data_IF_788254715411
#
_entry.id   IF_788254715411
#
_cell.length_a   1.000
_cell.length_b   1.000
_cell.length_c   1.000
_cell.angle_alpha   90.00
_cell.angle_beta   90.00
_cell.angle_gamma   90.00
#
_symmetry.space_group_name_H-M   'P 1'
#
loop_
_entity.id
_entity.type
_entity.pdbx_description
1 polymer ?
#
# COMPACT_ATOMS: atom_id res chain seq x y z
N UNK A 1 -7.14 -12.37 20.46
CA UNK A 1 -5.91 -13.07 20.82
C UNK A 1 -4.31 -12.41 20.26
N UNK A 2 -3.44 -12.13 21.14
CA UNK A 2 -1.91 -11.22 20.86
C UNK A 2 -1.25 -12.36 20.44
N UNK A 3 -0.12 -12.07 19.70
CA UNK A 3 1.46 -13.42 20.21
C UNK A 3 1.64 -12.96 21.13
N UNK A 4 2.54 -14.08 22.36
CA UNK A 4 3.15 -13.58 23.06
C UNK A 4 4.03 -12.69 23.10
N UNK A 5 5.12 -12.36 24.45
CA UNK A 5 6.06 -11.80 24.48
C UNK A 5 7.25 -12.63 23.45
N UNK A 6 7.36 -13.17 23.83
CA UNK A 6 8.54 -14.05 23.07
C UNK A 6 8.63 -14.07 21.52
N UNK A 7 7.28 -14.28 21.10
CA UNK A 7 7.11 -14.28 19.49
C UNK A 7 7.08 -12.47 19.53
N UNK A 8 6.84 -11.39 19.82
CA UNK A 8 7.03 -10.17 19.51
C UNK A 8 8.60 -9.86 19.92
N UNK A 9 9.20 -10.11 20.41
CA UNK A 9 10.58 -9.99 20.55
C UNK A 9 11.50 -10.59 19.36
N UNK A 10 11.07 -11.76 19.29
CA UNK A 10 12.24 -12.66 18.26
C UNK A 10 11.55 -12.10 17.30
N UNK A 11 9.96 -11.68 16.72
CA UNK A 11 9.81 -10.93 15.58
C UNK A 11 10.24 -9.31 15.38
N UNK A 12 10.90 -8.93 16.89
CA UNK A 12 11.34 -7.29 16.46
C UNK A 12 12.27 -7.65 15.96
N UNK A 13 13.67 -8.60 16.13
CA UNK A 13 15.26 -8.88 16.14
C UNK A 13 14.94 -9.26 14.53
N UNK A 14 14.06 -10.44 14.15
CA UNK A 14 14.61 -10.89 12.85
C UNK A 14 13.94 -9.80 11.71
N UNK A 15 12.87 -8.72 11.72
CA UNK A 15 12.48 -7.72 11.28
C UNK A 15 13.88 -6.81 11.20
N UNK A 16 13.93 -6.31 12.31
CA UNK A 16 15.82 -5.78 11.99
C UNK A 16 16.84 -5.96 11.14
N UNK A 17 16.75 -7.28 11.24
CA UNK A 17 17.66 -8.04 10.38
C UNK A 17 17.08 -8.13 8.72
N UNK A 18 16.23 -8.09 8.53
CA UNK A 18 15.63 -8.86 7.51
C UNK A 18 14.81 -7.44 6.27
N UNK A 19 14.82 -6.61 7.35
CA UNK A 19 13.44 -5.55 6.46
C UNK A 19 12.24 -5.68 6.13
N UNK A 20 11.61 -7.08 6.52
CA UNK A 20 10.34 -7.51 5.33
C UNK A 20 9.59 -7.94 6.53
N UNK A 21 7.97 -7.61 7.08
CA UNK A 21 7.48 -8.30 8.37
C UNK A 21 7.03 -9.18 8.01
N UNK A 22 6.43 -10.07 6.76
CA UNK A 22 5.35 -11.10 6.22
C UNK A 22 6.56 -11.75 6.49
N UNK A 23 8.04 -11.90 5.98
CA UNK A 23 9.17 -12.88 6.08
C UNK A 23 9.83 -13.10 7.32
N UNK A 24 10.04 -11.91 8.26
CA UNK A 24 10.06 -12.04 9.96
C UNK A 24 9.24 -12.78 10.35
N UNK A 25 7.59 -12.48 10.47
CA UNK A 25 6.96 -13.19 10.82
C UNK A 25 6.83 -15.34 10.89
N UNK A 26 6.97 -15.04 9.28
CA UNK A 26 6.98 -16.62 8.94
C UNK A 26 8.40 -17.53 9.38
N UNK A 27 9.13 -16.46 9.36
CA UNK A 27 10.57 -17.29 10.10
C UNK A 27 10.53 -17.61 11.95
N UNK A 28 9.91 -16.38 12.42
CA UNK A 28 9.42 -16.80 13.72
C UNK A 28 8.12 -17.84 14.04
N UNK A 29 7.13 -18.07 13.13
CA UNK A 29 6.18 -19.12 13.25
C UNK A 29 6.56 -20.71 12.65
N UNK A 30 7.64 -20.25 11.77
CA UNK A 30 8.12 -21.60 11.28
C UNK A 30 6.97 -21.92 10.45
N UNK A 31 7.65 -23.20 9.62
CA UNK A 31 6.70 -23.43 8.06
C UNK A 31 5.10 -24.08 8.71
N UNK A 32 5.69 -24.93 9.86
CA UNK A 32 3.94 -25.72 10.57
C UNK A 32 2.75 -24.52 10.67
N UNK A 33 3.22 -23.31 11.66
CA UNK A 33 2.38 -22.65 11.76
C UNK A 33 2.06 -21.69 10.79
N UNK A 34 3.26 -20.92 10.17
CA UNK A 34 2.82 -20.07 8.84
C UNK A 34 2.34 -20.61 7.95
N UNK A 35 2.76 -22.04 7.49
CA UNK A 35 2.28 -22.89 6.49
C UNK A 35 0.62 -23.26 6.20
N UNK A 36 0.01 -22.87 7.41
CA UNK A 36 -1.60 -23.20 7.70
C UNK A 36 -1.89 -21.51 7.37
N UNK A 37 -1.28 -20.95 7.66
CA UNK A 37 -1.99 -19.28 7.15
C UNK A 37 -2.25 -19.19 5.86
N UNK A 38 -3.58 -18.16 5.55
CA UNK A 38 -3.49 -18.17 4.27
C UNK A 38 -2.84 -16.85 4.27
N UNK A 39 -2.13 -16.52 2.86
CA UNK A 39 -1.13 -15.31 2.95
C UNK A 39 -1.23 -13.75 3.47
N UNK A 40 -2.62 -13.73 3.25
CA UNK A 40 -3.51 -11.98 3.49
C UNK A 40 -3.13 -12.58 4.98
N UNK A 41 -3.85 -13.28 5.34
CA UNK A 41 -4.22 -13.39 7.09
C UNK A 41 -2.40 -13.38 7.73
N UNK A 42 -1.17 -14.20 6.95
CA UNK A 42 -0.06 -13.51 7.59
C UNK A 42 0.75 -12.29 7.37
N UNK A 43 0.43 -11.70 6.43
CA UNK A 43 0.31 -10.20 6.05
C UNK A 43 -0.45 -9.38 6.96
N UNK A 44 -1.41 -9.43 7.24
CA UNK A 44 -2.28 -8.77 8.27
C UNK A 44 -1.86 -8.94 10.01
N UNK A 45 -1.53 -10.05 10.34
CA UNK A 45 -1.11 -10.04 11.76
C UNK A 45 0.73 -9.68 11.42
N UNK A 46 0.96 -10.03 10.73
CA UNK A 46 2.22 -9.07 10.11
C UNK A 46 2.48 -7.98 10.42
N UNK A 47 2.01 -6.85 9.58
CA UNK A 47 1.41 -5.79 9.89
C UNK A 47 0.91 -5.18 11.51
N UNK A 48 -0.15 -5.79 12.23
CA UNK A 48 -0.19 -5.90 13.54
C UNK A 48 0.69 -5.71 14.23
N UNK A 49 1.51 -6.98 14.32
CA UNK A 49 3.11 -6.75 15.13
C UNK A 49 3.83 -5.66 14.78
N UNK A 50 4.30 -4.96 13.19
CA UNK A 50 5.11 -3.69 13.10
C UNK A 50 4.17 -2.72 13.70
N UNK A 51 3.16 -2.54 13.64
CA UNK A 51 2.17 -1.60 14.55
C UNK A 51 2.35 -1.23 15.76
N UNK A 52 2.51 -2.38 16.45
CA UNK A 52 2.50 -2.89 17.83
C UNK A 52 3.87 -2.03 18.70
N UNK A 53 3.26 -0.91 19.65
CA UNK A 53 4.27 0.28 19.82
C UNK A 53 5.43 -0.52 20.84
N UNK A 54 5.60 -1.32 21.64
CA UNK A 54 6.69 -2.20 22.39
C UNK A 54 7.21 -2.62 21.29
N UNK A 55 6.73 -3.22 20.13
CA UNK A 55 7.42 -4.13 18.74
C UNK A 55 8.59 -2.76 18.10
N UNK A 56 7.84 -1.89 18.31
CA UNK A 56 8.57 -0.43 17.05
C UNK A 56 9.76 -0.26 18.23
N UNK A 57 9.67 -0.20 19.42
CA UNK A 57 10.37 0.47 20.13
C UNK A 57 12.07 -0.60 20.04
N UNK A 58 11.52 -1.94 20.48
CA UNK A 58 12.43 -3.24 20.37
C UNK A 58 13.05 -3.18 18.96
N UNK A 59 12.82 -2.91 17.89
CA UNK A 59 13.03 -2.59 16.24
C UNK A 59 14.12 -1.44 16.01
N UNK A 60 13.65 -0.35 16.91
CA UNK A 60 14.51 0.84 16.93
C UNK A 60 15.88 0.39 17.59
N UNK A 61 15.73 0.07 18.74
CA UNK A 61 16.44 -0.47 19.69
C UNK A 61 17.66 -1.82 18.75
N UNK A 62 17.15 -2.45 18.61
CA UNK A 62 17.89 -3.44 17.64
C UNK A 62 18.85 -3.12 16.32
N UNK A 63 18.22 -1.91 15.81
CA UNK A 63 18.84 -0.98 14.64
C UNK A 63 19.76 -0.19 15.19
N UNK A 64 19.92 0.15 16.57
CA UNK A 64 20.93 0.98 16.82
C UNK A 64 22.58 0.20 17.16
N UNK A 65 21.65 -1.21 17.66
CA UNK A 65 22.69 -1.92 18.14
C UNK A 65 23.65 -2.40 16.75
N UNK A 66 22.64 -2.76 16.06
CA UNK A 66 23.56 -2.91 14.78
C UNK A 66 24.18 -1.53 13.77
N UNK A 67 23.54 -0.89 13.91
CA UNK A 67 24.91 0.47 14.15
C UNK A 67 25.65 0.61 14.82
N UNK A 68 25.89 0.60 16.28
CA UNK A 68 27.14 0.44 17.15
C UNK A 68 27.96 -0.78 16.70
N UNK A 69 27.32 -1.70 16.38
CA UNK A 69 28.39 -2.98 15.19
C UNK A 69 28.94 -2.59 14.44
N UNK A 70 28.44 -1.58 13.75
CA UNK A 70 29.04 -1.70 12.06
C UNK A 70 28.59 -2.36 11.15
N UNK A 71 27.07 -3.13 11.42
CA UNK A 71 26.61 -4.14 10.96
C UNK A 71 25.87 -3.04 9.80
N UNK A 72 25.60 -3.51 8.21
CA UNK A 72 24.71 -2.79 7.47
C UNK A 72 23.07 -3.05 7.48
N UNK A 73 22.64 -1.68 7.71
CA UNK A 73 21.21 -2.06 8.03
C UNK A 73 20.32 -2.54 6.44
N UNK A 74 19.56 -3.31 6.65
CA UNK A 74 19.10 -3.78 5.16
C UNK A 74 17.58 -2.70 4.76
N UNK A 75 17.74 -2.89 3.65
CA UNK A 75 16.05 -1.95 3.55
C UNK A 75 14.75 -2.37 3.86
N UNK A 76 14.31 -1.42 4.82
CA UNK A 76 13.05 -1.32 5.41
C UNK A 76 11.62 -1.35 4.69
N UNK A 77 11.23 -2.59 4.14
CA UNK A 77 9.60 -2.24 3.82
C UNK A 77 8.96 -1.36 4.77
N UNK A 78 8.52 -0.32 4.54
CA UNK A 78 7.74 0.97 5.41
C UNK A 78 6.53 -0.08 6.17
N UNK A 79 6.13 0.53 7.11
CA UNK A 79 5.14 0.63 7.34
C UNK A 79 4.12 1.46 6.63
N UNK A 80 2.90 0.72 6.95
CA UNK A 80 1.83 1.94 5.86
C UNK A 80 1.95 3.28 7.12
N UNK A 81 2.43 3.99 6.35
CA UNK A 81 2.57 5.42 6.76
C UNK A 81 1.00 6.13 7.04
N UNK A 82 0.55 6.26 8.21
CA UNK A 82 -1.06 6.73 8.57
C UNK A 82 -0.32 8.44 8.77
N UNK A 83 -0.32 8.96 7.71
CA UNK A 83 0.15 10.77 8.21
C UNK A 83 -1.36 11.62 8.86
N UNK A 84 -2.14 10.63 8.23
CA UNK A 84 -3.86 10.72 8.88
C UNK A 84 -3.58 11.17 10.64
N UNK A 85 -2.70 10.45 11.19
CA UNK A 85 -3.15 10.66 12.32
C UNK A 85 -1.96 11.77 13.02
N UNK A 86 -1.29 11.86 12.35
CA UNK A 86 0.01 12.55 13.31
C UNK A 86 -0.06 14.04 12.52
N UNK A 87 -0.87 14.65 11.64
CA UNK A 87 -1.08 15.98 10.76
C UNK A 87 -2.82 15.89 11.51
N UNK A 88 -2.45 17.15 12.53
CA UNK A 88 -4.45 17.41 12.74
C UNK A 88 -5.07 17.79 11.62
N UNK A 89 -4.85 17.28 10.47
CA UNK A 89 -5.31 17.94 9.36
C UNK A 89 -6.34 16.85 8.97
N UNK A 90 -7.61 17.11 8.38
CA UNK A 90 -8.53 16.07 7.98
C UNK A 90 -8.08 15.52 6.68
N UNK A 91 -8.07 14.19 6.03
CA UNK A 91 -7.63 13.27 5.61
C UNK A 91 -8.55 14.14 4.30
N UNK A 92 -7.87 14.70 3.57
CA UNK A 92 -8.59 14.78 1.91
C UNK A 92 -8.19 13.60 1.17
N UNK A 93 -9.29 12.77 0.47
CA UNK A 93 -8.73 11.86 -0.58
C UNK A 93 -8.36 12.30 -1.44
N UNK A 94 -7.26 11.68 -2.22
CA UNK A 94 -6.53 11.98 -3.85
C UNK A 94 -8.13 12.17 -4.46
N UNK A 95 -8.29 13.73 -5.43
CA UNK A 95 -9.16 13.61 -6.22
C UNK A 95 -8.86 12.38 -7.38
N UNK A 96 -9.75 11.66 -7.76
CA UNK A 96 -9.91 10.43 -9.00
C UNK A 96 -9.42 11.63 -9.87
N UNK A 97 -7.92 10.67 -10.32
CA UNK A 97 -7.67 11.25 -12.08
C UNK A 97 -8.98 11.45 -12.80
N UNK A 98 -8.86 12.89 -13.36
CA UNK A 98 -9.70 13.11 -14.19
C UNK A 98 -9.92 11.93 -15.59
N UNK A 99 -11.20 11.31 -14.56
CA UNK A 99 -11.78 10.28 -15.78
C UNK A 99 -12.12 10.53 -17.62
N UNK A 100 -10.99 10.43 -18.45
CA UNK A 100 -11.15 10.54 -19.77
C UNK A 100 -12.61 10.81 -19.93
N UNK A 101 -13.53 11.79 -20.58
CA UNK A 101 -15.43 11.44 -20.42
C UNK A 101 -15.31 10.17 -22.27
N UNK A 102 -15.53 9.32 -21.19
CA UNK A 102 -15.64 8.35 -22.24
C UNK A 102 -17.08 7.95 -23.07
N UNK A 103 -17.13 8.87 -24.34
CA UNK A 103 -18.06 9.04 -25.14
C UNK A 103 -19.08 7.44 -24.84
N UNK A 104 -20.13 7.27 -24.27
CA UNK A 104 -21.04 6.05 -24.69
C UNK A 104 -21.00 5.48 -25.61
N UNK A 105 -20.89 4.21 -26.22
CA UNK A 105 -20.73 3.81 -27.87
C UNK A 105 -21.85 3.71 -28.60
N UNK A 106 -23.08 3.95 -28.17
CA UNK A 106 -24.86 4.48 -28.70
C UNK A 106 -24.73 6.12 -29.21
N UNK A 107 -23.35 6.65 -28.40
CA UNK A 107 -23.80 8.34 -28.95
C UNK A 107 -22.73 9.04 -30.22
N UNK A 108 -21.58 7.52 -30.21
CA UNK A 108 -20.63 8.04 -31.75
C UNK A 108 -21.32 8.29 -33.03
N UNK A 109 -23.00 7.79 -33.11
CA UNK A 109 -23.23 8.11 -34.36
C UNK A 109 -24.29 9.32 -34.42
N UNK A 110 -24.42 10.22 -33.17
CA UNK A 110 -25.21 11.33 -32.98
C UNK A 110 -23.75 12.70 -33.54
N UNK A 111 -23.00 12.88 -32.99
CA UNK A 111 -22.14 13.38 -32.84
C UNK A 111 -21.62 13.41 -34.88
N UNK A 112 -21.73 12.18 -35.40
CA UNK A 112 -21.18 11.75 -37.04
C UNK A 112 -22.51 12.41 -38.00
N UNK A 113 -23.90 12.48 -37.61
CA UNK A 113 -24.69 13.48 -37.56
C UNK A 113 -24.67 14.45 -37.74
N UNK A 114 -24.49 15.31 -36.55
CA UNK A 114 -24.39 16.78 -36.62
C UNK A 114 -22.90 17.20 -37.86
N UNK A 115 -21.95 16.72 -37.53
CA UNK A 115 -20.86 17.11 -38.39
C UNK A 115 -21.07 17.16 -39.95
N UNK A 116 -21.93 15.71 -40.55
CA UNK A 116 -22.87 15.74 -41.90
C UNK A 116 -23.93 17.26 -41.93
N UNK A 117 -24.33 17.48 -40.69
CA UNK A 117 -25.54 18.21 -41.16
C UNK A 117 -24.71 20.01 -40.84
N UNK A 118 -23.72 20.10 -40.35
CA UNK A 118 -22.91 21.34 -40.55
C UNK A 118 -21.98 21.53 -42.25
N UNK A 119 -22.14 20.28 -42.83
CA UNK A 119 -21.37 20.55 -44.36
C UNK A 119 -22.67 20.69 -45.34
N UNK A 120 -23.24 20.35 -45.05
CA UNK A 120 -24.86 20.48 -45.76
C UNK A 120 -25.14 21.88 -45.68
N UNK A 121 -24.80 22.45 -44.71
CA UNK A 121 -25.09 23.73 -44.61
C UNK A 121 -25.18 24.78 -45.15
N UNK A 122 -23.43 24.43 -45.21
CA UNK A 122 -22.78 25.42 -46.65
C UNK A 122 -22.88 24.97 -47.92
N UNK A 123 -23.76 24.44 -48.46
CA UNK A 123 -24.37 23.93 -49.57
C UNK A 123 -26.09 24.62 -50.17
N UNK A 124 -25.90 25.94 -49.68
CA UNK A 124 -27.17 26.43 -50.97
C UNK A 124 -26.37 27.27 -51.65
N UNK A 125 -27.07 27.70 -52.71
CA UNK A 125 -25.90 27.78 -54.01
C UNK A 125 -25.93 29.40 -53.65
N UNK A 126 -24.90 30.01 -54.22
CA UNK A 126 -24.50 31.63 -54.96
C UNK A 126 -25.59 31.97 -56.26
N UNK A 127 -25.91 32.71 -56.31
CA UNK A 127 -27.13 33.71 -56.82
C UNK A 127 -28.20 33.69 -56.57
#
# INVERSE_FOLDING_TARGET
MGYGREIRNQFAKTYARMGNATHALRMVLGEGRAGRMKPHTLRAKASELLNHYRVAEQIEQEKAEMQQRGETLPHYRLRTWRADLLSGEPYQPPEPPPHPFAIPRGMKGLFKGMARLKRSATKTSPF
#
